data_IF_612431811281
#
_entry.id   IF_612431811281
#
_cell.length_a   1.000
_cell.length_b   1.000
_cell.length_c   1.000
_cell.angle_alpha   90.00
_cell.angle_beta   90.00
_cell.angle_gamma   90.00
#
_symmetry.space_group_name_H-M   'P 1'
#
loop_
_entity.id
_entity.type
_entity.pdbx_description
1 polymer ?
#
# COMPACT_ATOMS: atom_id res chain seq x y z
N UNK A 1 -14.11 6.79 24.81
CA UNK A 1 -14.58 7.53 23.23
C UNK A 1 -13.25 6.91 22.47
N UNK A 2 -13.84 6.14 21.50
CA UNK A 2 -13.48 5.81 20.19
C UNK A 2 -14.24 4.82 19.03
N UNK A 3 -14.67 5.36 17.77
CA UNK A 3 -15.30 4.86 16.91
C UNK A 3 -14.58 3.24 16.43
N UNK A 4 -13.84 3.03 16.49
CA UNK A 4 -13.18 2.20 15.26
C UNK A 4 -11.42 1.88 16.04
N UNK A 5 -10.78 0.70 16.06
CA UNK A 5 -9.84 0.37 15.85
C UNK A 5 -9.43 -0.20 14.98
N UNK A 6 -7.89 0.57 14.76
CA UNK A 6 -6.65 0.24 13.91
C UNK A 6 -5.48 -0.01 14.29
N UNK A 7 -4.62 -0.75 13.20
CA UNK A 7 -3.37 -1.18 13.62
C UNK A 7 -1.89 -0.50 12.33
N UNK A 8 -0.81 -0.27 12.72
CA UNK A 8 -0.23 0.18 11.84
C UNK A 8 1.51 -0.34 12.00
N UNK A 9 1.60 -1.13 10.55
CA UNK A 9 3.25 -1.54 10.73
C UNK A 9 3.00 -2.72 11.15
N UNK A 10 1.80 -3.81 11.13
CA UNK A 10 1.49 -5.27 11.34
C UNK A 10 2.53 -6.11 10.58
N UNK A 11 3.15 -6.79 11.01
CA UNK A 11 3.04 -8.21 9.83
C UNK A 11 2.20 -8.82 10.35
N UNK A 12 2.29 -10.46 9.29
CA UNK A 12 0.94 -11.28 9.49
C UNK A 12 1.21 -12.03 10.62
N UNK A 13 2.17 -12.21 11.55
CA UNK A 13 1.98 -12.91 12.74
C UNK A 13 1.60 -11.71 13.96
N UNK A 14 1.84 -10.39 13.71
CA UNK A 14 1.27 -9.67 14.81
C UNK A 14 -0.35 -9.50 14.14
N UNK A 15 -0.82 -9.19 12.84
CA UNK A 15 -2.04 -9.47 12.30
C UNK A 15 -2.87 -10.29 13.14
N UNK A 16 -2.40 -11.87 12.92
CA UNK A 16 -3.20 -13.20 13.43
C UNK A 16 -3.03 -12.89 14.99
N UNK A 17 -2.05 -12.10 15.84
CA UNK A 17 -2.25 -11.53 17.59
C UNK A 17 -3.06 -11.25 17.74
N UNK A 18 -3.42 -9.80 16.86
CA UNK A 18 -4.61 -8.77 16.95
C UNK A 18 -5.62 -9.64 16.22
N UNK A 19 -5.91 -10.12 15.57
CA UNK A 19 -7.52 -10.91 15.26
C UNK A 19 -7.74 -11.54 16.70
N UNK A 20 -6.69 -12.48 17.06
CA UNK A 20 -7.29 -13.51 18.02
C UNK A 20 -7.35 -12.74 19.67
N UNK A 21 -6.89 -11.72 19.99
CA UNK A 21 -6.90 -10.36 21.02
C UNK A 21 -8.37 -9.67 20.81
N UNK A 22 -8.43 -9.11 19.63
CA UNK A 22 -9.86 -8.68 19.41
C UNK A 22 -10.91 -9.10 18.39
N UNK A 23 -10.67 -10.14 17.49
CA UNK A 23 -11.42 -10.62 16.27
C UNK A 23 -11.22 -9.63 15.23
N UNK A 24 -10.95 -10.13 13.76
CA UNK A 24 -10.79 -9.29 12.25
C UNK A 24 -11.98 -7.85 12.09
N UNK A 25 -13.24 -8.62 12.32
CA UNK A 25 -13.94 -7.40 12.31
C UNK A 25 -14.16 -5.76 13.71
N UNK A 26 -13.00 -6.14 14.39
CA UNK A 26 -13.11 -5.34 15.11
C UNK A 26 -11.60 -4.03 14.73
N UNK A 27 -11.23 -4.95 13.54
CA UNK A 27 -9.82 -4.14 13.20
C UNK A 27 -10.69 -3.62 11.98
N UNK A 28 -10.18 -1.99 11.87
CA UNK A 28 -10.57 -1.48 10.78
C UNK A 28 -9.92 -1.54 9.93
N UNK A 29 -8.63 -1.34 10.16
CA UNK A 29 -7.21 -1.54 8.88
C UNK A 29 -5.65 -1.94 9.88
N UNK A 30 -4.90 -1.83 8.95
CA UNK A 30 -3.46 -2.17 8.93
C UNK A 30 -2.84 -1.13 7.87
N UNK A 31 -2.65 -0.01 8.67
CA UNK A 31 -1.76 1.13 8.20
C UNK A 31 -0.45 0.59 7.90
N UNK A 32 0.34 0.80 6.42
CA UNK A 32 1.73 0.30 5.56
C UNK A 32 2.08 1.26 4.70
N UNK A 33 3.60 1.48 4.84
CA UNK A 33 4.15 1.82 3.76
C UNK A 33 3.66 1.04 2.46
N UNK A 34 3.09 1.36 1.88
CA UNK A 34 2.66 1.06 0.18
C UNK A 34 3.58 1.97 -0.99
N UNK A 35 4.02 1.80 -1.88
CA UNK A 35 4.25 2.32 -3.23
C UNK A 35 4.63 1.55 -4.38
N UNK A 36 5.01 1.98 -5.35
CA UNK A 36 4.88 1.42 -6.55
C UNK A 36 6.28 0.60 -6.33
N UNK A 37 7.25 1.11 -5.38
CA UNK A 37 8.34 0.56 -5.29
C UNK A 37 8.33 -0.45 -4.28
N UNK A 38 7.50 -0.72 -3.37
CA UNK A 38 7.63 -1.09 -1.74
C UNK A 38 5.59 -1.49 -1.70
N UNK A 39 5.40 -2.81 -2.48
CA UNK A 39 4.72 -3.16 -2.77
C UNK A 39 3.60 -4.22 -1.57
N UNK A 40 4.55 -4.89 -0.88
CA UNK A 40 4.47 -5.83 0.02
C UNK A 40 3.31 -6.87 0.17
N UNK A 41 3.28 -6.77 -1.19
CA UNK A 41 1.96 -8.14 -1.77
C UNK A 41 1.52 -9.31 -0.76
N UNK A 42 2.62 -9.89 -0.05
CA UNK A 42 2.21 -10.82 0.42
C UNK A 42 1.28 -10.51 1.85
N UNK A 43 1.58 -9.13 2.44
CA UNK A 43 0.92 -8.57 3.61
C UNK A 43 -0.79 -8.36 3.05
N UNK A 44 -0.37 -7.20 1.85
CA UNK A 44 -2.21 -6.79 1.52
C UNK A 44 -2.81 -7.99 1.23
N UNK A 45 -2.32 -8.88 0.32
CA UNK A 45 -3.29 -10.19 0.08
C UNK A 45 -3.90 -10.89 1.33
N UNK A 46 -2.67 -11.03 2.38
CA UNK A 46 -3.11 -11.50 3.32
C UNK A 46 -4.06 -11.25 4.40
N UNK A 47 -4.03 -9.96 4.38
CA UNK A 47 -4.94 -8.51 5.19
C UNK A 47 -6.35 -8.71 4.70
N UNK A 48 -6.51 -8.71 3.25
CA UNK A 48 -7.50 -8.48 2.37
C UNK A 48 -8.02 -10.28 2.44
N UNK A 49 -7.53 -11.42 2.62
CA UNK A 49 -8.36 -12.72 2.86
C UNK A 49 -8.91 -12.43 4.06
N UNK A 50 -8.43 -11.62 5.05
CA UNK A 50 -9.19 -11.93 6.31
C UNK A 50 -9.79 -10.40 6.83
N UNK A 51 -10.11 -10.04 5.56
CA UNK A 51 -11.27 -8.90 5.71
C UNK A 51 -10.58 -7.52 6.11
N UNK A 52 -9.42 -7.54 6.67
CA UNK A 52 -8.54 -6.34 6.97
C UNK A 52 -8.71 -5.20 5.89
N UNK A 53 -8.29 -3.96 6.04
CA UNK A 53 -8.36 -2.80 5.47
C UNK A 53 -7.06 -2.29 4.97
N UNK A 54 -6.30 -2.19 4.05
CA UNK A 54 -5.52 -1.81 3.86
C UNK A 54 -5.10 -0.21 3.46
N UNK A 55 -4.67 1.11 4.68
CA UNK A 55 -4.52 1.95 4.41
C UNK A 55 -3.05 2.32 4.35
N UNK A 56 -2.56 2.96 2.81
CA UNK A 56 -1.45 3.25 2.58
C UNK A 56 -0.97 4.40 3.22
N UNK A 57 0.57 4.29 3.60
CA UNK A 57 1.21 5.45 4.02
C UNK A 57 2.77 5.84 2.87
N UNK A 58 2.90 7.19 2.40
CA UNK A 58 3.60 7.18 1.43
C UNK A 58 3.75 6.83 0.36
N UNK A 59 2.74 6.75 -0.07
CA UNK A 59 2.10 5.98 -1.64
C UNK A 59 2.92 6.90 -2.98
N UNK A 60 3.26 7.98 -2.76
CA UNK A 60 3.93 8.50 -3.79
C UNK A 60 5.42 8.51 -3.62
N UNK A 61 6.38 7.77 -2.69
CA UNK A 61 7.71 7.72 -2.14
C UNK A 61 8.58 8.81 -2.71
N UNK A 62 8.37 9.59 -1.48
CA UNK A 62 8.63 11.11 -2.28
C UNK A 62 8.63 11.86 -3.24
N UNK A 63 7.71 11.92 -3.91
CA UNK A 63 7.45 12.37 -5.34
C UNK A 63 8.29 11.01 -6.46
N UNK A 64 8.92 10.41 -6.22
CA UNK A 64 9.79 9.29 -7.44
C UNK A 64 8.87 8.68 -7.71
N UNK A 65 7.66 8.48 -7.45
CA UNK A 65 6.44 7.44 -8.26
C UNK A 65 5.65 8.98 -9.30
N UNK A 66 6.12 9.98 -9.30
CA UNK A 66 5.41 11.11 -10.07
C UNK A 66 6.43 11.32 -11.30
N UNK A 67 8.22 11.15 -10.84
CA UNK A 67 8.98 10.95 -11.67
C UNK A 67 8.84 9.75 -12.90
N UNK A 68 8.22 8.74 -12.54
CA UNK A 68 8.48 8.02 -13.05
C UNK A 68 7.50 7.59 -14.49
N UNK A 69 6.41 8.85 -14.08
CA UNK A 69 5.44 8.88 -15.23
C UNK A 69 5.90 9.97 -16.24
N UNK A 70 6.96 10.63 -15.64
CA UNK A 70 7.45 11.98 -16.79
C UNK A 70 8.43 11.24 -17.44
N UNK A 71 9.29 10.43 -16.94
CA UNK A 71 10.41 10.06 -17.46
C UNK A 71 9.45 8.86 -18.67
N UNK A 72 8.45 8.34 -18.81
CA UNK A 72 7.60 7.45 -19.47
C UNK A 72 7.24 8.32 -20.50
N UNK A 73 6.86 9.24 -20.52
CA UNK A 73 6.10 10.56 -21.56
C UNK A 73 7.17 10.84 -22.32
N UNK A 74 8.19 11.57 -21.46
CA UNK A 74 9.24 12.11 -22.29
C UNK A 74 10.02 11.55 -23.19
N UNK A 75 10.01 10.20 -22.98
CA UNK A 75 10.60 9.23 -23.99
C UNK A 75 9.79 9.11 -25.22
N UNK A 76 8.49 8.34 -24.79
CA UNK A 76 7.19 8.09 -26.30
C UNK A 76 7.87 9.81 -26.89
N UNK A 77 7.46 10.50 -26.70
CA UNK A 77 7.35 12.07 -27.32
C UNK A 77 8.89 12.36 -28.30
N UNK A 78 10.12 11.67 -27.59
CA UNK A 78 11.11 11.64 -27.62
C UNK A 78 10.98 10.52 -29.12
N UNK A 79 10.74 9.46 -28.91
CA UNK A 79 10.86 8.47 -29.78
C UNK A 79 9.56 8.74 -31.22
N UNK A 80 9.06 9.80 -31.13
CA UNK A 80 7.82 10.28 -32.05
C UNK A 80 7.93 11.03 -33.12
N UNK A 81 9.45 11.58 -32.45
CA UNK A 81 10.01 12.90 -33.29
C UNK A 81 11.18 12.35 -33.74
N UNK A 82 11.99 10.91 -33.71
CA UNK A 82 13.27 10.31 -34.16
C UNK A 82 12.25 9.22 -35.89
N UNK A 83 10.94 9.84 -35.89
CA UNK A 83 10.53 8.75 -36.80
C UNK A 83 10.31 9.64 -37.80
N UNK A 84 10.27 11.31 -38.18
CA UNK A 84 9.92 12.37 -38.87
C UNK A 84 11.09 12.55 -39.52
#
# INVERSE_FOLDING_TARGET
>A
MTREIGISNFTIPLMEKAIAAVGAENIATNQIELSPYLQNRKVVAWAKQHGIHITSYMTLAYGKALKMRLLLVSQLNTMRLRHK
#
